data_IF_581849057290
#
_entry.id   IF_581849057290
#
_cell.length_a   1.000
_cell.length_b   1.000
_cell.length_c   1.000
_cell.angle_alpha   90.00
_cell.angle_beta   90.00
_cell.angle_gamma   90.00
#
_symmetry.space_group_name_H-M   'P 1'
#
loop_
_entity.id
_entity.type
_entity.pdbx_description
1 polymer ?
#
# COMPACT_ATOMS: atom_id res chain seq x y z
N UNK A 1 -6.83 12.34 4.34
CA UNK A 1 -6.91 10.87 4.56
C UNK A 1 -8.48 10.60 4.24
N UNK A 2 -8.94 10.34 2.67
CA UNK A 2 -9.99 9.51 2.96
C UNK A 2 -10.49 8.72 3.20
N UNK A 3 -11.52 7.90 3.46
CA UNK A 3 -12.04 6.53 4.31
C UNK A 3 -10.52 5.68 3.64
N UNK A 4 -11.11 5.62 2.07
CA UNK A 4 -10.28 4.88 1.29
C UNK A 4 -8.90 4.84 1.27
N UNK A 5 -8.05 5.77 1.50
CA UNK A 5 -6.86 5.89 2.23
C UNK A 5 -6.34 5.48 3.38
N UNK A 6 -7.49 5.44 4.42
CA UNK A 6 -7.34 5.25 5.73
C UNK A 6 -7.58 3.61 5.85
N UNK A 7 -8.42 2.95 5.45
CA UNK A 7 -8.98 1.71 4.86
C UNK A 7 -7.79 1.10 4.33
N UNK A 8 -6.88 1.41 3.23
CA UNK A 8 -6.04 0.75 2.50
C UNK A 8 -4.28 0.84 3.57
N UNK A 9 -4.56 1.85 4.09
CA UNK A 9 -3.51 2.68 5.06
C UNK A 9 -3.25 1.05 6.41
N UNK A 10 -4.65 1.33 7.05
CA UNK A 10 -4.37 0.45 8.28
C UNK A 10 -4.37 -1.38 7.97
N UNK A 11 -4.72 -1.58 6.74
CA UNK A 11 -4.68 -3.05 5.91
C UNK A 11 -2.90 -3.35 5.56
N UNK A 12 -2.39 -2.57 5.08
CA UNK A 12 -0.81 -2.88 4.73
C UNK A 12 0.00 -2.38 6.02
N UNK A 13 -0.86 -1.41 6.51
CA UNK A 13 0.02 -1.15 7.73
C UNK A 13 0.03 -2.59 8.80
N UNK A 14 -0.77 -3.15 9.02
CA UNK A 14 -0.83 -4.21 9.81
C UNK A 14 -0.19 -5.83 10.03
N UNK A 15 -0.29 -5.39 8.03
CA UNK A 15 0.07 -6.67 7.17
C UNK A 15 1.46 -6.64 6.93
N UNK A 16 2.09 -5.80 7.00
CA UNK A 16 3.64 -5.64 6.30
C UNK A 16 4.57 -4.76 7.16
N UNK A 17 3.94 -4.19 8.62
CA UNK A 17 4.55 -3.57 9.57
C UNK A 17 5.80 -2.84 9.00
N UNK A 18 5.51 -1.52 8.13
CA UNK A 18 6.23 -1.02 7.15
C UNK A 18 6.81 0.16 7.78
N UNK A 19 8.31 0.23 7.83
CA UNK A 19 8.94 1.66 7.94
C UNK A 19 8.49 2.78 7.65
N UNK A 20 8.24 2.88 6.44
CA UNK A 20 7.47 3.53 5.86
C UNK A 20 6.48 3.45 4.79
N UNK A 21 5.14 3.86 4.80
CA UNK A 21 3.68 3.77 4.24
C UNK A 21 3.11 5.26 3.88
N UNK A 22 2.78 5.43 2.73
CA UNK A 22 1.88 6.56 2.01
C UNK A 22 1.19 5.86 1.30
N UNK A 23 0.34 6.00 1.39
CA UNK A 23 -1.22 6.16 0.58
C UNK A 23 -2.07 7.30 0.23
N UNK A 24 -2.05 7.95 -1.29
CA UNK A 24 -2.31 8.77 -1.57
C UNK A 24 -3.43 8.70 -2.98
N UNK A 25 -4.78 9.32 -3.32
CA UNK A 25 -5.59 9.23 -3.85
C UNK A 25 -5.31 9.79 -4.96
N UNK A 26 -4.88 9.20 -6.21
CA UNK A 26 -5.01 9.93 -7.48
C UNK A 26 -5.89 9.82 -8.59
N UNK A 27 -7.48 9.20 -7.92
CA UNK A 27 -8.44 9.69 -8.80
C UNK A 27 -8.84 11.04 -8.91
N UNK A 28 -8.45 11.84 -7.79
CA UNK A 28 -9.52 12.92 -7.82
C UNK A 28 -10.35 12.95 -7.10
N UNK A 29 -10.31 12.05 -5.65
CA UNK A 29 -11.36 11.89 -4.66
C UNK A 29 -12.67 10.89 -4.86
N UNK A 30 -12.60 10.22 -6.43
CA UNK A 30 -13.14 9.30 -6.04
C UNK A 30 -13.25 7.81 -5.39
N UNK A 31 -11.65 7.90 -5.34
CA UNK A 31 -11.46 7.01 -4.31
C UNK A 31 -10.94 5.37 -5.29
N UNK A 32 -11.08 5.53 -6.25
CA UNK A 32 -10.78 4.64 -7.67
C UNK A 32 -9.76 3.80 -8.12
N UNK A 33 -8.73 4.91 -7.52
CA UNK A 33 -6.75 4.54 -7.52
C UNK A 33 -6.06 5.29 -6.51
N UNK A 34 -5.31 4.96 -6.23
CA UNK A 34 -4.30 5.19 -5.30
C UNK A 34 -2.72 5.18 -5.65
N UNK A 35 -2.21 5.62 -5.18
CA UNK A 35 -0.54 5.44 -5.31
C UNK A 35 -0.29 5.38 -4.12
N UNK A 36 0.40 3.96 -3.79
CA UNK A 36 0.76 3.57 -2.60
C UNK A 36 2.37 3.11 -2.69
N UNK A 37 2.61 3.85 -1.42
CA UNK A 37 4.56 3.41 -1.30
C UNK A 37 4.86 2.86 0.02
N UNK A 38 5.52 1.89 -0.31
CA UNK A 38 5.86 0.85 1.19
C UNK A 38 6.98 0.45 0.85
N UNK A 39 7.42 0.51 2.06
CA UNK A 39 8.90 0.21 2.77
C UNK A 39 8.67 -0.32 4.02
N UNK A 40 9.17 -1.79 3.38
CA UNK A 40 8.84 -3.15 4.43
C UNK A 40 10.38 -4.12 4.73
N UNK A 41 10.75 -4.61 5.32
CA UNK A 41 11.54 -6.15 5.59
C UNK A 41 11.03 -7.04 4.88
N UNK A 42 9.64 -6.81 4.88
CA UNK A 42 8.81 -8.08 4.47
C UNK A 42 9.10 -8.85 2.91
N UNK A 43 9.38 -6.97 1.78
CA UNK A 43 9.99 -6.95 0.67
C UNK A 43 11.52 -7.18 0.61
N UNK A 44 12.18 -7.37 1.19
CA UNK A 44 13.52 -7.73 1.38
C UNK A 44 14.17 -9.65 0.48
N UNK A 45 14.43 -8.96 -0.52
CA UNK A 45 14.74 -10.55 -1.39
C UNK A 45 13.79 -11.12 -2.79
N UNK A 46 12.64 -10.00 -2.62
CA UNK A 46 11.73 -10.25 -3.63
C UNK A 46 11.73 -9.80 -4.90
N UNK A 47 11.46 -10.32 -6.11
CA UNK A 47 11.79 -8.74 -7.27
C UNK A 47 10.24 -8.30 -7.10
N UNK A 48 10.36 -7.07 -7.49
CA UNK A 48 9.70 -6.18 -8.28
C UNK A 48 8.12 -6.67 -8.12
N UNK A 49 8.13 -7.51 -8.99
CA UNK A 49 7.23 -8.30 -9.77
C UNK A 49 6.12 -8.84 -8.38
N UNK A 50 6.73 -9.63 -7.51
CA UNK A 50 6.34 -10.45 -6.07
C UNK A 50 6.07 -9.32 -5.25
N UNK A 51 6.48 -8.39 -4.88
CA UNK A 51 6.16 -7.20 -4.15
C UNK A 51 4.85 -6.77 -4.51
N UNK A 52 4.33 -6.26 -5.76
CA UNK A 52 3.13 -5.68 -6.48
C UNK A 52 2.53 -6.82 -6.29
N UNK A 53 2.39 -8.31 -6.13
CA UNK A 53 1.43 -9.50 -6.14
C UNK A 53 1.48 -9.48 -4.91
N UNK A 54 2.19 -9.09 -3.81
CA UNK A 54 1.42 -9.28 -2.14
C UNK A 54 0.52 -7.91 -2.09
N UNK A 55 1.36 -7.16 -2.55
CA UNK A 55 0.43 -5.91 -2.20
C UNK A 55 -1.15 -5.98 -2.62
N UNK A 56 -0.96 -6.21 -3.68
CA UNK A 56 -2.22 -6.71 -4.60
C UNK A 56 -3.42 -7.56 -4.26
N UNK A 57 -2.96 -8.84 -3.56
CA UNK A 57 -3.62 -10.33 -3.18
C UNK A 57 -3.86 -9.63 -2.07
N UNK A 58 -3.93 -8.51 -1.30
CA UNK A 58 -5.04 -8.49 -0.05
C UNK A 58 -6.12 -7.60 -0.39
#
# INVERSE_FOLDING_TARGET
LTEGEKYLYDKLHSKFQPTKLQVEDISGGCGSMYAIEISSKAFKGLSVIKQHRLVNDL
#
